data_IF_143666360964
#
_entry.id   IF_143666360964
#
_cell.length_a   1.000
_cell.length_b   1.000
_cell.length_c   1.000
_cell.angle_alpha   90.00
_cell.angle_beta   90.00
_cell.angle_gamma   90.00
#
_symmetry.space_group_name_H-M   'P 1'
#
loop_
_entity.id
_entity.type
_entity.pdbx_description
1 polymer ?
#
# COMPACT_ATOMS: atom_id res chain seq x y z
N UNK A 1 -4.76 11.29 6.88
CA UNK A 1 -3.50 11.28 6.09
C UNK A 1 -2.37 12.14 5.92
N UNK A 2 -0.92 12.50 5.67
CA UNK A 2 -0.55 13.52 5.51
C UNK A 2 -0.13 13.07 3.67
N UNK A 3 0.41 14.14 2.96
CA UNK A 3 1.17 14.69 1.65
C UNK A 3 1.99 13.46 1.49
N UNK A 4 3.05 12.82 2.24
CA UNK A 4 4.13 12.15 2.27
C UNK A 4 3.82 10.79 2.84
N UNK A 5 3.06 10.64 3.35
CA UNK A 5 2.42 8.96 3.78
C UNK A 5 1.61 8.57 2.15
N UNK A 6 1.36 9.33 1.46
CA UNK A 6 -0.08 9.39 0.27
C UNK A 6 1.03 9.06 -0.43
N UNK A 7 2.37 9.71 -0.63
CA UNK A 7 3.31 9.71 -2.08
C UNK A 7 4.42 8.66 -1.76
N UNK A 8 4.56 7.91 -0.38
CA UNK A 8 5.47 6.83 0.09
C UNK A 8 4.29 5.93 -0.77
N UNK A 9 3.24 5.16 -0.39
CA UNK A 9 1.99 4.34 -0.64
C UNK A 9 2.12 4.34 -2.30
N UNK A 10 1.95 5.18 -3.29
CA UNK A 10 2.00 5.32 -3.94
C UNK A 10 2.32 4.50 -5.48
N UNK A 11 3.71 4.42 -5.06
CA UNK A 11 4.28 3.40 -6.16
C UNK A 11 3.62 1.51 -5.89
N UNK A 12 3.57 1.56 -4.63
CA UNK A 12 2.87 0.20 -4.25
C UNK A 12 1.07 0.00 -4.88
N UNK A 13 0.76 0.85 -4.17
CA UNK A 13 -0.76 1.18 -4.55
C UNK A 13 -0.86 0.58 -6.50
N UNK A 14 -0.09 1.85 -7.17
CA UNK A 14 -0.17 1.38 -8.60
C UNK A 14 0.38 0.27 -8.98
N UNK A 15 1.69 -0.67 -8.77
CA UNK A 15 2.23 -1.94 -8.42
C UNK A 15 1.00 -2.58 -8.78
N UNK A 16 0.05 -2.74 -7.55
CA UNK A 16 -1.28 -3.72 -6.92
C UNK A 16 -2.51 -3.33 -8.12
N UNK A 17 -2.85 -1.88 -8.57
CA UNK A 17 -3.23 -1.54 -9.62
C UNK A 17 -3.08 -2.58 -11.08
N UNK A 18 -1.94 -2.57 -11.45
CA UNK A 18 -1.52 -3.02 -12.65
C UNK A 18 -0.91 -4.59 -12.35
N UNK A 19 -2.16 -5.17 -11.44
CA UNK A 19 -1.52 -6.62 -11.09
C UNK A 19 0.12 -6.96 -10.59
N UNK A 20 1.10 -6.55 -10.32
CA UNK A 20 1.98 -6.92 -9.74
C UNK A 20 2.06 -7.54 -8.38
N UNK A 21 2.90 -8.76 -8.40
CA UNK A 21 2.73 -9.93 -7.80
C UNK A 21 4.15 -9.90 -6.68
N UNK A 22 3.29 -9.52 -5.48
CA UNK A 22 4.47 -9.56 -4.32
C UNK A 22 4.49 -10.68 -3.51
N UNK A 23 5.90 -11.70 -3.33
CA UNK A 23 6.13 -13.26 -3.09
C UNK A 23 5.68 -12.88 -1.63
N UNK A 24 6.20 -12.10 -0.64
CA UNK A 24 5.45 -12.06 0.87
C UNK A 24 3.96 -11.62 1.26
N UNK A 25 3.16 -11.71 0.28
CA UNK A 25 2.09 -11.21 0.30
C UNK A 25 1.20 -12.90 0.16
N UNK A 26 0.11 -12.45 1.65
CA UNK A 26 -0.92 -14.06 1.35
C UNK A 26 -1.65 -13.70 0.39
N UNK A 27 -2.39 -12.67 0.33
CA UNK A 27 -3.32 -12.03 -0.32
C UNK A 27 -2.21 -11.04 -1.17
N UNK A 28 -2.73 -11.36 -2.82
CA UNK A 28 -2.10 -10.52 -3.81
C UNK A 28 -3.02 -8.89 -3.85
N UNK A 29 -4.66 -9.09 -3.10
CA UNK A 29 -5.29 -7.78 -3.19
C UNK A 29 -4.81 -7.23 -2.01
N UNK A 30 -4.32 -7.37 -0.96
CA UNK A 30 -4.09 -6.77 0.17
C UNK A 30 -2.82 -6.37 0.63
N UNK A 31 -1.99 -5.60 0.98
CA UNK A 31 -0.72 -5.02 1.14
C UNK A 31 -0.68 -4.10 2.55
N UNK A 32 0.16 -4.39 3.25
CA UNK A 32 0.74 -3.35 4.41
C UNK A 32 1.57 -1.90 4.00
N UNK A 33 1.47 -1.41 4.37
CA UNK A 33 2.98 -0.01 4.24
C UNK A 33 2.83 0.96 5.45
N UNK A 34 4.16 0.84 5.75
CA UNK A 34 4.60 1.97 6.76
C UNK A 34 4.80 3.03 6.35
N UNK A 35 4.46 4.09 7.01
CA UNK A 35 4.59 5.22 6.99
C UNK A 35 6.23 5.73 7.32
N UNK A 36 7.22 6.11 5.91
CA UNK A 36 8.26 6.68 6.14
C UNK A 36 8.76 7.22 7.95
N UNK A 37 7.87 7.69 8.28
CA UNK A 37 7.78 8.55 9.36
C UNK A 37 8.09 8.11 11.06
N UNK A 38 9.66 7.67 10.83
CA UNK A 38 10.14 7.16 12.32
C UNK A 38 9.82 7.25 13.53
N UNK A 39 9.30 8.51 13.80
CA UNK A 39 8.84 9.07 14.89
C UNK A 39 6.92 8.71 15.19
N UNK A 40 6.15 8.43 14.29
CA UNK A 40 4.69 7.99 14.12
C UNK A 40 4.29 6.89 12.74
N UNK A 41 4.97 5.75 13.12
CA UNK A 41 4.77 4.63 11.94
C UNK A 41 3.21 4.40 12.18
N UNK A 42 2.61 5.22 11.58
CA UNK A 42 1.25 4.71 11.07
C UNK A 42 1.16 3.76 10.23
N UNK A 43 1.26 2.32 10.34
CA UNK A 43 0.93 1.35 9.16
C UNK A 43 -0.52 1.52 8.77
N UNK A 44 -0.63 1.24 7.35
CA UNK A 44 -1.25 1.28 6.48
C UNK A 44 -1.78 -0.11 5.58
N UNK A 45 -3.09 -0.02 5.46
CA UNK A 45 -3.62 -1.34 4.73
C UNK A 45 -4.62 -0.82 3.21
N UNK A 46 -3.29 -1.60 2.45
CA UNK A 46 -4.01 -1.09 0.86
C UNK A 46 -5.08 -2.22 0.79
N UNK A 47 -5.84 -2.17 0.20
CA UNK A 47 -6.92 -3.27 -0.48
C UNK A 47 -7.19 -2.68 -1.81
N UNK A 48 -6.95 -3.48 -3.00
CA UNK A 48 -7.32 -3.30 -3.72
C UNK A 48 -9.18 -3.84 -4.15
N UNK A 49 -10.02 -2.90 -4.34
CA UNK A 49 -11.69 -3.31 -4.63
C UNK A 49 -12.18 -3.45 -5.87
N UNK A 50 -12.88 -4.18 -6.08
CA UNK A 50 -13.11 -4.15 -7.85
C UNK A 50 -14.14 -3.15 -7.93
N UNK A 51 -14.21 -2.79 -9.09
CA UNK A 51 -15.34 -1.70 -9.68
C UNK A 51 -16.50 -2.67 -9.91
N UNK A 52 -17.31 -2.69 -9.29
CA UNK A 52 -18.81 -3.34 -9.37
C UNK A 52 -20.02 -2.01 -10.29
#
# INVERSE_FOLDING_TARGET
>A
MCISALYSLLPKAFAMMFNARFPWLEDQCVATHACPDAQNPVMFEIRRVSME
#
